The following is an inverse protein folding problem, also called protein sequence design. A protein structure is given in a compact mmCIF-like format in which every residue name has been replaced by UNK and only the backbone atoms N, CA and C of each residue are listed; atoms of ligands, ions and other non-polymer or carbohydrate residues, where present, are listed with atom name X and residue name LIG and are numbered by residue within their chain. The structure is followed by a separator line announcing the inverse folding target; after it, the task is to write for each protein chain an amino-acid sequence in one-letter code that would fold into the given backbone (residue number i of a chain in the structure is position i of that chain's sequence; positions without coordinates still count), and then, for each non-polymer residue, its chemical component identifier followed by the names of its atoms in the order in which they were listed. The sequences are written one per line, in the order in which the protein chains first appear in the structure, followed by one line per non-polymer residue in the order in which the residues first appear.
data_IF_522217445675
#
_entry.id   IF_522217445675
#
_cell.length_a   1.000
_cell.length_b   1.000
_cell.length_c   1.000
_cell.angle_alpha   90.00
_cell.angle_beta   90.00
_cell.angle_gamma   90.00
#
_symmetry.space_group_name_H-M   'P 1'
#
loop_
_entity.id
_entity.type
_entity.pdbx_description
1 polymer ?
#
# COMPACT_ATOMS: atom_id res chain seq x y z
N UNK A 1 -6.31 23.78 3.42
CA UNK A 1 -7.93 24.27 2.88
C UNK A 1 -7.70 25.63 1.58
N UNK A 2 -8.34 25.43 0.85
CA UNK A 2 -9.06 25.97 -0.41
C UNK A 2 -10.36 25.69 -0.39
N UNK A 3 -11.05 26.74 -0.53
CA UNK A 3 -12.36 26.94 -0.75
C UNK A 3 -12.84 27.25 -2.21
N UNK A 4 -13.52 27.11 -2.74
CA UNK A 4 -14.39 28.24 -4.07
C UNK A 4 -16.18 27.74 -3.85
N UNK A 5 -16.97 28.63 -3.75
CA UNK A 5 -18.20 28.05 -3.67
C UNK A 5 -19.18 28.70 -4.52
N UNK A 6 -19.53 28.02 -5.34
CA UNK A 6 -20.75 28.88 -6.42
C UNK A 6 -21.78 28.54 -6.60
N UNK A 7 -23.31 29.17 -5.93
CA UNK A 7 -24.28 28.49 -5.36
C UNK A 7 -25.22 27.66 -6.25
N UNK A 8 -25.74 26.60 -5.86
CA UNK A 8 -27.13 25.79 -6.26
C UNK A 8 -27.44 25.08 -5.44
N UNK A 9 -28.70 24.83 -4.58
CA UNK A 9 -29.64 24.26 -3.94
C UNK A 9 -29.77 22.74 -4.33
N UNK A 10 -28.92 21.93 -4.24
CA UNK A 10 -29.32 20.38 -4.48
C UNK A 10 -28.63 20.01 -2.90
N UNK A 11 -29.46 19.49 -2.34
CA UNK A 11 -29.53 18.67 -0.96
C UNK A 11 -28.92 16.76 -1.64
N UNK A 12 -27.53 16.76 -1.57
CA UNK A 12 -26.88 16.21 -2.38
C UNK A 12 -25.34 16.10 -1.88
N UNK A 13 -25.47 15.34 -0.36
CA UNK A 13 -24.18 15.14 0.20
C UNK A 13 -22.92 14.14 -0.41
N UNK A 14 -22.67 15.25 -1.50
CA UNK A 14 -21.35 14.78 -2.49
C UNK A 14 -20.10 14.10 -1.71
N UNK A 15 -20.76 12.26 -1.23
CA UNK A 15 -19.63 11.22 -0.61
C UNK A 15 -18.57 12.16 -0.69
N UNK A 16 -17.48 12.44 0.02
CA UNK A 16 -15.65 12.79 -0.78
C UNK A 16 -15.28 11.29 -0.55
N UNK A 17 -15.37 11.15 -2.06
CA UNK A 17 -14.33 10.00 -2.01
C UNK A 17 -13.03 10.10 -1.72
N UNK A 18 -12.93 9.40 -0.85
CA UNK A 18 -11.31 9.09 -0.38
C UNK A 18 -10.24 8.33 -1.35
N UNK A 19 -9.05 8.62 -1.19
CA UNK A 19 -7.64 8.18 -1.77
C UNK A 19 -7.46 7.12 -1.44
N UNK A 20 -7.09 5.92 -2.49
CA UNK A 20 -6.71 4.75 -1.65
C UNK A 20 -5.24 4.99 -2.55
N UNK A 21 -3.97 4.56 -1.90
CA UNK A 21 -2.99 4.43 -2.49
C UNK A 21 -2.65 3.39 -2.45
N UNK A 22 -2.03 2.38 -3.84
CA UNK A 22 -1.95 0.77 -3.95
C UNK A 22 0.09 1.17 -3.63
N UNK A 23 0.49 0.24 -2.89
CA UNK A 23 1.82 0.25 -3.32
C UNK A 23 2.57 -1.33 -3.08
N UNK A 24 3.40 -1.47 -4.45
CA UNK A 24 4.42 -2.69 -4.31
C UNK A 24 5.87 -2.26 -5.01
N UNK A 25 6.86 -2.66 -4.89
CA UNK A 25 8.27 -2.39 -5.03
C UNK A 25 8.40 -3.04 -6.19
N UNK A 26 7.53 -3.98 -6.89
CA UNK A 26 7.65 -4.27 -8.14
C UNK A 26 6.71 -3.57 -9.54
N UNK A 27 7.33 -2.85 -10.32
CA UNK A 27 6.84 -2.30 -11.19
C UNK A 27 5.64 -3.42 -12.22
N UNK A 28 6.12 -4.52 -12.36
CA UNK A 28 5.50 -5.73 -12.80
C UNK A 28 3.99 -5.59 -12.43
N UNK A 29 4.29 -6.05 -10.99
CA UNK A 29 2.89 -6.47 -9.68
C UNK A 29 1.67 -5.06 -10.17
N UNK A 30 2.79 -3.40 -9.85
CA UNK A 30 1.69 -2.15 -9.95
C UNK A 30 0.89 -2.04 -11.06
N UNK A 31 1.88 -2.45 -12.23
CA UNK A 31 0.74 -2.76 -13.74
C UNK A 31 -0.05 -3.43 -13.75
N UNK A 32 0.07 -5.04 -13.09
CA UNK A 32 -0.72 -5.82 -13.24
C UNK A 32 -2.27 -5.08 -12.73
N UNK A 33 -1.76 -4.78 -10.96
CA UNK A 33 -2.82 -4.21 -10.23
C UNK A 33 -3.70 -3.04 -10.91
N UNK A 34 -2.86 -2.34 -11.82
CA UNK A 34 -3.68 -1.18 -11.97
C UNK A 34 -4.65 -1.53 -13.27
N UNK A 35 -3.91 -2.46 -14.31
CA UNK A 35 -5.28 -3.11 -14.84
C UNK A 35 -6.28 -3.24 -14.28
N UNK A 36 -6.06 -4.41 -13.30
CA UNK A 36 -7.61 -4.77 -12.54
C UNK A 36 -8.49 -4.28 -12.18
N UNK A 37 -7.48 -3.01 -11.83
CA UNK A 37 -8.65 -1.89 -11.07
C UNK A 37 -9.11 -0.82 -12.13
N UNK A 38 -7.85 -0.91 -13.61
CA UNK A 38 -8.97 -0.06 -14.54
C UNK A 38 -10.71 -1.09 -14.81
N UNK A 39 -10.39 -1.90 -15.26
CA UNK A 39 -11.62 -3.50 -14.86
C UNK A 39 -12.41 -3.13 -14.52
N UNK A 40 -12.25 -3.57 -13.59
CA UNK A 40 -13.05 -3.04 -12.17
C UNK A 40 -13.63 -1.45 -12.17
N UNK A 41 -13.29 -0.80 -12.87
CA UNK A 41 -13.60 0.94 -12.42
C UNK A 41 -13.26 1.29 -11.01
N UNK A 42 -11.88 0.94 -10.07
CA UNK A 42 -11.41 1.28 -9.18
C UNK A 42 -10.57 2.27 -9.30
N UNK A 43 -9.82 2.15 -10.58
CA UNK A 43 -8.31 3.08 -10.96
C UNK A 43 -9.05 4.38 -10.69
N UNK A 44 -8.26 5.35 -10.09
CA UNK A 44 -8.06 6.93 -11.10
C UNK A 44 -8.09 7.41 -11.87
N UNK A 45 -9.00 8.08 -12.48
CA UNK A 45 -9.72 9.35 -11.81
C UNK A 45 -11.32 8.95 -11.71
N UNK A 46 -11.71 7.54 -12.53
CA UNK A 46 -12.48 7.16 -12.39
C UNK A 46 -13.36 6.17 -10.81
N UNK A 47 -12.17 5.85 -10.29
CA UNK A 47 -12.32 5.02 -9.09
C UNK A 47 -11.05 5.81 -7.62
N UNK A 48 -10.96 5.10 -6.68
CA UNK A 48 -10.39 5.97 -5.68
C UNK A 48 -8.71 5.51 -5.71
N UNK A 49 -8.82 4.56 -6.81
CA UNK A 49 -6.75 3.43 -6.56
C UNK A 49 -6.11 4.02 -7.13
N UNK A 50 -4.98 4.42 -6.53
CA UNK A 50 -3.73 5.07 -6.99
C UNK A 50 -2.66 3.93 -7.19
N UNK A 51 -2.52 3.61 -8.28
CA UNK A 51 -0.81 2.39 -8.16
C UNK A 51 0.25 3.34 -7.95
N UNK A 52 1.22 2.86 -7.44
CA UNK A 52 2.68 3.42 -7.05
C UNK A 52 3.46 2.37 -6.87
N UNK A 53 4.58 2.67 -7.70
CA UNK A 53 5.62 1.60 -7.45
C UNK A 53 6.77 2.84 -6.19
N UNK A 54 7.26 1.91 -5.08
CA UNK A 54 7.71 2.18 -4.17
C UNK A 54 8.23 1.27 -3.24
N UNK A 55 9.37 1.52 -2.78
CA UNK A 55 9.45 0.38 -1.57
C UNK A 55 9.30 0.81 -0.26
N UNK A 56 8.22 -0.44 -0.06
CA UNK A 56 7.30 -0.33 1.07
C UNK A 56 8.21 -0.61 2.31
N UNK A 57 9.72 -0.94 1.86
CA UNK A 57 10.37 -1.40 3.42
C UNK A 57 10.95 -0.42 3.64
N UNK A 58 11.15 0.87 3.16
CA UNK A 58 11.56 2.23 3.71
C UNK A 58 10.84 3.37 3.63
N UNK A 59 9.37 3.45 3.90
CA UNK A 59 8.71 4.53 3.26
C UNK A 59 8.65 5.48 3.70
N UNK A 60 9.15 5.82 4.77
CA UNK A 60 9.59 7.26 5.08
C UNK A 60 10.55 8.42 4.90
N UNK A 61 11.73 7.38 4.14
CA UNK A 61 12.84 8.16 3.97
C UNK A 61 13.70 7.81 5.33
N UNK A 62 14.97 8.08 5.38
CA UNK A 62 16.15 8.01 6.06
C UNK A 62 15.56 9.36 7.26
N UNK A 63 15.58 9.52 8.63
CA UNK A 63 15.40 10.48 8.89
C UNK A 63 16.76 12.15 8.19
N UNK A 64 17.47 11.67 8.18
CA UNK A 64 18.98 12.27 7.45
C UNK A 64 18.99 12.28 6.05
N UNK A 65 18.27 11.48 5.27
CA UNK A 65 18.53 11.81 4.28
C UNK A 65 17.72 12.95 3.47
N UNK A 66 18.59 13.82 2.67
CA UNK A 66 18.14 14.75 1.51
C UNK A 66 17.36 14.33 0.69
N UNK A 67 16.44 15.06 0.55
CA UNK A 67 15.01 14.90 -0.24
C UNK A 67 14.87 14.60 -1.48
N UNK A 68 15.59 13.34 -2.23
CA UNK A 68 15.78 13.65 -3.41
C UNK A 68 15.17 12.98 -3.96
N UNK A 69 13.37 13.13 -4.68
CA UNK A 69 12.61 12.54 -5.33
C UNK A 69 11.11 13.02 -4.95
N UNK A 70 10.20 12.81 -6.02
CA UNK A 70 8.84 13.12 -6.50
C UNK A 70 7.95 12.59 -4.85
N UNK A 71 7.77 14.24 -4.05
CA UNK A 71 7.10 13.93 -2.95
C UNK A 71 5.40 13.24 -2.74
N UNK A 72 5.42 12.52 -2.14
CA UNK A 72 3.87 11.41 -2.04
C UNK A 72 3.06 13.07 -2.50
N UNK A 73 2.78 14.17 -1.91
CA UNK A 73 2.24 15.27 -2.34
C UNK A 73 2.16 15.58 -4.09
N UNK A 74 3.58 14.90 -4.11
CA UNK A 74 3.52 15.60 -5.96
C UNK A 74 3.03 14.86 -6.63
N UNK A 75 3.15 12.99 -6.21
CA UNK A 75 2.67 11.87 -6.92
C UNK A 75 0.97 12.48 -6.44
N UNK A 76 0.19 12.41 -5.36
CA UNK A 76 -0.98 12.50 -5.78
C UNK A 76 -1.53 13.80 -6.72
N UNK A 77 -0.69 15.16 -6.25
CA UNK A 77 -1.17 15.96 -6.97
C UNK A 77 -1.41 15.77 -8.68
N UNK A 78 -0.71 15.29 -8.93
CA UNK A 78 -0.15 14.94 -10.51
C UNK A 78 -1.18 13.94 -10.67
N UNK A 79 -1.45 13.28 -10.10
CA UNK A 79 -2.70 11.78 -9.89
C UNK A 79 -3.81 12.62 -9.90
N UNK A 80 -4.09 13.87 -9.20
CA UNK A 80 -5.37 14.64 -9.29
C UNK A 80 -5.46 15.59 -10.05
N UNK A 81 -4.72 16.41 -10.76
CA UNK A 81 -4.61 17.12 -11.54
C UNK A 81 -4.26 16.94 -13.21
N UNK A 82 -4.47 15.86 -13.44
CA UNK A 82 -4.85 15.29 -15.02
C UNK A 82 -6.03 13.87 -14.93
N UNK A 83 -6.82 14.46 -15.90
CA UNK A 83 -7.75 13.39 -16.13
C UNK A 83 -6.81 11.68 -17.35
N UNK A 84 -5.93 11.84 -17.82
CA UNK A 84 -4.66 10.86 -18.39
C UNK A 84 -3.63 10.96 -17.31
N UNK A 85 -3.72 9.74 -16.24
CA UNK A 85 -2.96 9.49 -14.98
C UNK A 85 -2.15 8.20 -15.37
N UNK A 86 -1.26 8.11 -15.62
CA UNK A 86 0.12 7.30 -15.61
C UNK A 86 -0.64 5.82 -15.20
N UNK A 87 -0.50 4.46 -15.82
CA UNK A 87 -0.61 3.17 -15.59
C UNK A 87 0.21 3.07 -13.82
N UNK A 88 1.18 3.70 -14.08
CA UNK A 88 1.83 3.05 -12.52
C UNK A 88 2.35 4.89 -12.54
N UNK A 89 2.59 5.28 -10.94
CA UNK A 89 3.36 6.49 -10.50
C UNK A 89 4.52 5.97 -9.49
N UNK A 90 5.28 6.70 -9.27
CA UNK A 90 6.49 6.30 -8.53
C UNK A 90 6.62 7.44 -7.13
N UNK A 91 6.95 6.94 -6.37
CA UNK A 91 7.04 7.75 -5.01
C UNK A 91 8.37 7.14 -4.26
N UNK A 92 9.50 7.93 -3.79
CA UNK A 92 11.09 7.89 -3.46
C UNK A 92 10.23 7.43 -1.22
N UNK A 93 9.32 8.40 -0.96
CA UNK A 93 8.66 8.32 0.36
C UNK A 93 7.47 9.10 0.71
N UNK A 94 6.47 8.16 1.64
CA UNK A 94 5.46 8.80 2.09
C UNK A 94 5.93 9.42 3.36
N UNK A 95 4.86 11.01 3.84
CA UNK A 95 5.34 11.95 5.38
C UNK A 95 4.63 10.74 5.99
N UNK A 96 5.38 10.90 7.25
CA UNK A 96 4.53 10.57 8.08
C UNK A 96 3.56 10.84 8.88
N UNK A 97 2.53 10.15 10.08
CA UNK A 97 1.85 10.28 10.68
C UNK A 97 0.42 10.80 9.46
N UNK A 98 0.41 11.21 8.09
CA UNK A 98 -1.29 11.22 7.22
C UNK A 98 -2.00 10.38 7.18
N UNK A 99 -2.26 9.14 7.28
CA UNK A 99 -3.06 8.42 6.78
C UNK A 99 -4.18 7.64 7.68
N UNK A 100 -5.47 7.86 7.46
CA UNK A 100 -6.25 7.71 8.24
C UNK A 100 -6.58 6.44 8.58
N UNK A 101 -6.14 5.64 7.52
CA UNK A 101 -5.84 3.88 7.53
C UNK A 101 -4.65 3.18 6.39
N UNK A 102 -4.24 2.33 7.11
CA UNK A 102 -3.22 1.61 6.58
C UNK A 102 -3.96 -0.09 6.67
N UNK A 103 -3.24 -0.66 5.27
CA UNK A 103 -3.43 -2.08 5.30
C UNK A 103 -2.18 -2.60 4.62
N UNK A 104 -1.79 -3.41 5.92
CA UNK A 104 -0.27 -4.26 5.82
C UNK A 104 -0.57 -5.44 5.58
N UNK A 105 -0.49 -5.85 4.45
CA UNK A 105 -0.32 -7.45 3.82
C UNK A 105 1.07 -7.64 3.56
N UNK A 106 1.66 -7.81 4.77
CA UNK A 106 3.36 -8.20 4.57
C UNK A 106 3.94 -9.30 3.64
N UNK A 107 4.72 -9.80 2.91
CA UNK A 107 5.37 -10.99 2.39
C UNK A 107 4.82 -11.76 4.05
N UNK A 108 4.57 -13.21 3.34
CA UNK A 108 4.14 -14.20 4.47
C UNK A 108 4.87 -15.61 4.08
N UNK A 109 5.43 -16.30 4.72
CA UNK A 109 5.87 -17.75 4.74
C UNK A 109 4.38 -18.75 3.70
N UNK A 110 3.17 -18.12 3.46
CA UNK A 110 2.70 -18.65 2.59
C UNK A 110 2.06 -20.30 3.22
N UNK A 111 2.13 -20.85 4.67
CA UNK A 111 2.00 -21.93 4.97
C UNK A 111 0.55 -22.37 5.05
N UNK A 112 -0.36 -20.94 4.55
CA UNK A 112 -2.02 -21.33 4.75
C UNK A 112 -2.65 -21.60 3.33
N UNK A 113 -1.65 -20.70 2.13
CA UNK A 113 -1.98 -21.68 0.60
C UNK A 113 -2.37 -23.08 0.43
N UNK A 114 -3.33 -22.88 -0.11
CA UNK A 114 -4.20 -24.60 -0.76
C UNK A 114 -4.42 -24.63 -2.18
N UNK A 115 -4.69 -26.23 -2.47
CA UNK A 115 -4.45 -27.23 -1.86
C UNK A 115 -3.23 -27.77 -1.99
N UNK A 116 -2.72 -28.63 -0.95
CA UNK A 116 -1.20 -29.00 -1.19
C UNK A 116 -1.26 -30.31 -0.67
N UNK A 117 -1.12 -30.88 -2.48
CA UNK A 117 -1.00 -32.67 -3.06
C UNK A 117 0.52 -32.61 -3.44
N UNK A 118 0.97 -33.01 -2.78
CA UNK A 118 2.27 -33.40 -2.85
C UNK A 118 3.13 -32.32 -3.31
N UNK A 119 4.08 -31.61 -2.53
CA UNK A 119 5.18 -30.86 -2.52
C UNK A 119 5.83 -31.14 -4.03
N UNK A 120 5.57 -30.55 -5.25
CA UNK A 120 6.06 -30.17 -6.53
C UNK A 120 7.62 -29.73 -6.56
N UNK A 121 8.34 -29.90 -7.65
CA UNK A 121 9.56 -29.51 -7.38
C UNK A 121 10.01 -28.15 -7.61
N UNK A 122 8.79 -27.62 -7.40
CA UNK A 122 9.31 -25.44 -7.37
C UNK A 122 8.82 -25.73 -5.35
N UNK A 123 8.25 -26.27 -4.85
CA UNK A 123 8.04 -25.62 -3.70
C UNK A 123 10.04 -26.31 -2.67
N UNK A 124 10.17 -24.61 -2.32
CA UNK A 124 11.26 -24.54 -1.50
C UNK A 124 11.08 -25.30 -0.03
N UNK A 125 11.84 -26.07 0.83
CA UNK A 125 11.95 -26.69 2.01
C UNK A 125 11.67 -25.39 2.61
N UNK A 126 10.93 -24.86 3.28
CA UNK A 126 10.50 -23.70 4.30
C UNK A 126 11.45 -24.01 5.46
N UNK A 127 12.22 -23.80 5.71
CA UNK A 127 13.56 -23.92 7.21
C UNK A 127 12.88 -23.02 8.20
N UNK A 128 13.13 -23.61 9.60
CA UNK A 128 12.40 -22.87 10.69
C UNK A 128 13.26 -21.39 10.85
N UNK A 129 14.56 -21.08 10.18
CA UNK A 129 15.48 -19.83 9.96
C UNK A 129 14.39 -19.30 9.37
N UNK A 130 13.91 -20.03 8.34
CA UNK A 130 13.30 -18.46 6.94
C UNK A 130 11.90 -18.24 7.93
N UNK A 131 10.91 -18.91 8.98
CA UNK A 131 9.93 -18.47 9.68
C UNK A 131 10.32 -17.58 10.45
N UNK A 132 11.57 -17.48 11.12
CA UNK A 132 12.00 -16.40 12.28
C UNK A 132 12.97 -15.06 11.43
N UNK A 133 13.23 -15.26 10.29
CA UNK A 133 13.35 -14.29 9.23
C UNK A 133 12.33 -13.27 8.89
N UNK A 134 11.04 -14.48 8.34
CA UNK A 134 9.83 -13.68 7.82
C UNK A 134 9.29 -12.77 8.85
N UNK A 135 9.27 -13.31 10.33
CA UNK A 135 8.71 -12.34 11.22
C UNK A 135 9.32 -11.37 11.79
N UNK A 136 10.50 -11.48 11.81
CA UNK A 136 11.40 -10.23 12.02
C UNK A 136 11.25 -9.00 10.61
N UNK A 137 10.99 -9.50 9.50
CA UNK A 137 10.89 -8.54 8.35
C UNK A 137 9.78 -8.13 8.74
N UNK A 138 8.25 -8.75 9.11
CA UNK A 138 6.79 -8.01 9.32
C UNK A 138 7.10 -7.25 10.38
N UNK A 139 7.81 -7.27 11.67
CA UNK A 139 8.03 -6.45 12.52
C UNK A 139 8.57 -5.20 12.36
N UNK A 140 9.12 -4.87 11.27
CA UNK A 140 9.73 -4.09 10.84
C UNK A 140 8.80 -3.20 9.70
N UNK A 141 7.95 -3.68 9.10
CA UNK A 141 7.13 -3.26 8.37
C UNK A 141 5.82 -2.81 9.15
N UNK A 142 5.55 -3.28 10.14
CA UNK A 142 4.47 -2.95 11.18
C UNK A 142 4.80 -1.25 12.04
N UNK A 143 6.07 -1.79 12.56
CA UNK A 143 6.42 -0.57 12.88
C UNK A 143 6.64 0.82 11.69
N UNK A 144 7.17 0.31 10.56
CA UNK A 144 6.77 1.81 9.07
C UNK A 144 5.24 2.14 8.93
N UNK A 145 4.41 0.57 8.64
CA UNK A 145 2.76 1.41 8.56
C UNK A 145 2.51 1.64 9.99
N UNK A 146 3.00 1.47 11.02
CA UNK A 146 2.20 2.35 12.34
C UNK A 146 3.06 4.37 11.94
N UNK A 147 4.34 4.40 12.11
CA UNK A 147 4.64 5.56 11.30
C UNK A 147 3.81 6.70 10.52
N UNK A 148 3.17 6.22 9.40
CA UNK A 148 2.57 6.52 8.26
C UNK A 148 0.95 6.76 9.13
N UNK A 149 0.84 6.44 9.75
CA UNK A 149 -0.86 6.30 10.49
C UNK A 149 -0.83 8.09 11.33
N UNK A 150 -1.50 8.89 10.88
CA UNK A 150 -1.92 9.69 12.21
C UNK A 150 -2.75 9.49 13.47
N UNK A 151 -2.51 10.70 14.08
CA UNK A 151 -3.14 9.85 15.99
C UNK A 151 -4.52 9.76 15.37
N UNK A 152 -5.19 8.44 16.28
CA UNK A 152 -6.57 7.81 15.95
C UNK A 152 -6.78 7.26 14.64
N UNK A 153 -5.37 6.74 13.85
CA UNK A 153 -5.18 6.15 12.25
C UNK A 153 -6.00 4.51 12.99
N UNK A 154 -6.24 3.91 11.70
CA UNK A 154 -6.30 2.54 11.90
C UNK A 154 -5.85 1.69 11.25
N UNK A 155 -4.64 0.68 11.74
CA UNK A 155 -3.92 -0.19 11.08
C UNK A 155 -5.01 -1.65 10.97
N UNK A 156 -5.04 -2.54 9.89
CA UNK A 156 -5.59 -3.57 9.59
C UNK A 156 -3.97 -4.92 9.15
N UNK A 157 -3.58 -5.56 9.46
CA UNK A 157 -2.43 -6.37 9.46
C UNK A 157 -3.19 -7.67 9.14
N UNK A 158 -3.01 -8.64 7.78
CA UNK A 158 -3.24 -9.83 7.09
C UNK A 158 -2.05 -10.68 6.75
N UNK A 159 -2.28 -11.96 7.12
CA UNK A 159 -1.25 -12.76 6.64
C UNK A 159 -1.66 -13.95 5.85
N UNK A 160 -1.09 -14.51 5.12
CA UNK A 160 -1.38 -16.01 4.29
C UNK A 160 -1.14 -17.35 5.15
N UNK A 161 -0.41 -16.70 6.59
CA UNK A 161 0.12 -18.09 6.97
C UNK A 161 -0.84 -18.33 8.25
N UNK A 162 -0.29 -19.83 9.18
CA UNK A 162 -0.44 -20.35 10.00
C UNK A 162 0.48 -19.97 11.39
N UNK A 163 1.63 -19.64 10.68
CA UNK A 163 2.90 -19.60 12.03
C UNK A 163 2.31 -18.34 12.88
N UNK A 164 2.88 -18.95 14.19
CA UNK A 164 2.27 -17.79 15.49
C UNK A 164 3.47 -16.86 15.37
N UNK A 165 4.83 -16.91 14.68
CA UNK A 165 5.51 -15.33 15.14
C UNK A 165 5.37 -14.87 14.10
N UNK A 166 4.62 -15.19 12.93
CA UNK A 166 3.95 -14.15 11.50
C UNK A 166 2.86 -13.76 12.13
N UNK A 167 2.38 -14.14 12.69
CA UNK A 167 0.94 -13.60 14.03
C UNK A 167 0.85 -13.04 15.31
N UNK A 168 0.53 -13.99 16.54
CA UNK A 168 0.38 -13.52 17.92
C UNK A 168 2.06 -12.87 18.09
N UNK A 169 3.05 -13.27 17.67
CA UNK A 169 4.03 -13.26 17.73
C UNK A 169 5.18 -11.42 17.86
#
# INVERSE_FOLDING_TARGET
GTTATSGGDDDGRRRKIGLVLCVDRSRKKVEAMARRMEEMGLRYPRGPAVPIVMDSSAPCGDDDAEFDGDSLRETIRRATSTEDVPMTMRASSLRPGIFDRVLLDPPCSALGLRPKLGLGPSHHEIRPEDLESQAAVQRNFVRRAVALLRAGGVMTYSTCTYHVGENEG
#
